data_IF_470470190179
#
_entry.id   IF_470470190179
#
_cell.length_a   1.000
_cell.length_b   1.000
_cell.length_c   1.000
_cell.angle_alpha   90.00
_cell.angle_beta   90.00
_cell.angle_gamma   90.00
#
_symmetry.space_group_name_H-M   'P 1'
#
loop_
_entity.id
_entity.type
_entity.pdbx_description
1 polymer ?
#
# COMPACT_ATOMS: atom_id res chain seq x y z
N UNK A 1 -59.41 -11.91 -4.89
CA UNK A 1 -57.74 -11.94 -5.63
C UNK A 1 -57.63 -11.22 -4.36
N UNK A 2 -55.66 -12.29 -3.62
CA UNK A 2 -55.17 -12.08 -2.74
C UNK A 2 -53.69 -11.54 -3.71
N UNK A 3 -53.10 -10.24 -2.86
CA UNK A 3 -52.14 -10.22 -2.97
C UNK A 3 -51.39 -9.05 -1.96
N UNK A 4 -51.42 -9.75 -0.74
CA UNK A 4 -50.80 -9.28 0.78
C UNK A 4 -49.34 -8.82 0.55
N UNK A 5 -48.92 -7.46 1.20
CA UNK A 5 -48.12 -7.08 0.46
C UNK A 5 -47.34 -6.46 1.93
N UNK A 6 -46.49 -7.48 2.77
CA UNK A 6 -45.79 -7.33 4.29
C UNK A 6 -44.76 -8.05 3.70
N UNK A 7 -43.69 -7.31 3.69
CA UNK A 7 -42.15 -7.75 4.27
C UNK A 7 -41.40 -7.14 4.11
N UNK A 8 -41.17 -7.32 5.64
CA UNK A 8 -39.96 -6.03 6.50
C UNK A 8 -38.99 -5.97 6.41
N UNK A 9 -38.56 -4.73 6.86
CA UNK A 9 -36.99 -4.24 7.62
C UNK A 9 -35.68 -5.47 7.57
N UNK A 10 -34.85 -5.17 6.79
CA UNK A 10 -33.61 -5.97 6.70
C UNK A 10 -32.38 -5.14 6.38
N UNK A 11 -32.30 -4.02 6.93
CA UNK A 11 -31.07 -3.16 6.31
C UNK A 11 -30.01 -3.65 7.57
N UNK A 12 -29.19 -5.14 7.14
CA UNK A 12 -28.15 -5.16 7.62
C UNK A 12 -26.70 -4.99 7.00
N UNK A 13 -26.72 -3.37 7.23
CA UNK A 13 -25.13 -2.58 7.29
C UNK A 13 -24.27 -3.55 7.97
N UNK A 14 -23.26 -4.25 7.21
CA UNK A 14 -22.77 -5.35 7.69
C UNK A 14 -21.26 -4.35 7.39
N UNK A 15 -21.12 -3.34 8.38
CA UNK A 15 -19.97 -2.38 8.72
C UNK A 15 -18.79 -3.29 8.49
N UNK A 16 -18.52 -4.05 7.15
CA UNK A 16 -16.93 -4.56 7.00
C UNK A 16 -15.89 -3.50 7.98
N UNK A 17 -15.50 -4.29 9.28
CA UNK A 17 -13.97 -3.03 9.69
C UNK A 17 -13.04 -3.23 8.25
N UNK A 18 -13.18 -2.07 7.54
CA UNK A 18 -11.85 -2.15 6.61
C UNK A 18 -10.67 -2.35 7.66
N UNK A 19 -10.60 -3.29 7.75
CA UNK A 19 -8.96 -3.57 8.64
C UNK A 19 -8.01 -3.31 7.56
N UNK A 20 -7.80 -1.82 7.52
CA UNK A 20 -6.60 -1.20 7.39
C UNK A 20 -5.89 -1.40 8.21
N UNK A 21 -4.68 -2.19 7.64
CA UNK A 21 -3.73 -2.59 8.61
C UNK A 21 -2.99 -1.43 9.14
N UNK A 22 -3.54 -0.70 10.45
CA UNK A 22 -3.04 0.08 11.11
C UNK A 22 -1.30 -0.14 11.31
N UNK A 23 -0.35 -0.16 10.56
CA UNK A 23 0.54 -0.12 11.18
C UNK A 23 1.06 0.50 12.48
N UNK A 24 1.54 -0.35 13.37
CA UNK A 24 1.80 0.17 14.45
C UNK A 24 2.79 1.21 14.73
N UNK A 25 2.56 2.25 14.86
CA UNK A 25 3.70 3.61 14.98
C UNK A 25 4.64 3.26 16.06
N UNK A 26 5.78 3.43 15.87
CA UNK A 26 7.27 3.31 17.02
C UNK A 26 6.77 4.47 18.21
N UNK A 27 7.93 4.12 19.07
CA UNK A 27 7.41 5.31 19.75
C UNK A 27 7.57 7.22 19.77
N UNK A 28 8.44 7.01 18.61
CA UNK A 28 8.35 8.46 17.84
C UNK A 28 7.53 8.76 17.42
N UNK A 29 6.21 8.12 16.93
CA UNK A 29 5.08 8.07 15.90
C UNK A 29 5.64 7.85 14.54
N UNK A 30 6.59 7.40 13.91
CA UNK A 30 7.00 6.46 12.64
C UNK A 30 5.95 5.63 12.10
N UNK A 31 5.52 5.72 10.64
CA UNK A 31 5.13 4.48 10.49
C UNK A 31 5.91 3.33 9.40
N UNK A 32 5.93 2.67 9.70
CA UNK A 32 6.58 1.62 8.61
C UNK A 32 6.25 1.47 7.13
N UNK A 33 6.79 2.32 6.30
CA UNK A 33 6.01 2.07 5.16
C UNK A 33 6.82 0.88 3.96
N UNK A 34 7.98 0.42 4.29
CA UNK A 34 8.81 -0.48 3.99
C UNK A 34 8.89 -1.49 4.61
N UNK A 35 8.42 -2.96 4.40
CA UNK A 35 8.18 -4.05 5.48
C UNK A 35 9.54 -5.21 5.48
N UNK A 36 10.21 -5.03 4.66
CA UNK A 36 11.83 -5.25 4.66
C UNK A 36 11.80 -6.65 4.09
N UNK A 37 10.26 -6.76 3.23
CA UNK A 37 10.26 -8.22 2.63
C UNK A 37 9.88 -8.02 1.68
N UNK A 38 8.83 -7.24 0.75
CA UNK A 38 8.26 -6.86 -0.54
C UNK A 38 7.69 -5.47 -0.46
N UNK A 39 6.93 -5.38 -1.87
CA UNK A 39 6.37 -3.78 -2.19
C UNK A 39 5.56 -3.80 -1.84
N UNK A 40 4.39 -4.47 -0.80
CA UNK A 40 3.41 -3.99 -0.27
C UNK A 40 3.19 -2.92 0.25
N UNK A 41 2.17 -1.72 -0.66
CA UNK A 41 1.93 -0.48 -0.23
C UNK A 41 2.79 0.47 -1.12
N UNK A 42 3.67 -0.01 -2.46
CA UNK A 42 4.09 0.70 -3.28
C UNK A 42 4.05 0.29 -4.52
N UNK A 43 3.69 1.13 -5.57
CA UNK A 43 3.40 1.22 -7.06
C UNK A 43 4.44 1.60 -7.65
N UNK A 44 5.27 0.69 -8.52
CA UNK A 44 6.27 0.73 -9.67
C UNK A 44 6.23 0.21 -10.65
N UNK A 45 6.55 0.79 -12.36
CA UNK A 45 7.29 -0.24 -13.22
C UNK A 45 8.71 -1.15 -13.38
N UNK A 46 9.48 -0.45 -12.14
CA UNK A 46 11.00 -0.49 -11.75
C UNK A 46 11.22 -2.17 -11.55
N UNK A 47 12.03 -2.65 -11.58
CA UNK A 47 12.74 -3.30 -11.21
C UNK A 47 13.34 -3.67 -9.65
N UNK A 48 12.55 -3.47 -9.05
CA UNK A 48 12.79 -3.51 -7.20
C UNK A 48 13.08 -4.77 -6.91
N UNK A 49 14.40 -5.00 -6.33
CA UNK A 49 14.17 -6.75 -5.58
C UNK A 49 14.72 -5.74 -4.20
N UNK A 50 13.25 -6.56 -3.11
CA UNK A 50 13.73 -7.07 -1.75
C UNK A 50 14.87 -7.99 -1.52
N UNK A 51 15.59 -7.32 -0.59
CA UNK A 51 17.12 -8.17 0.37
C UNK A 51 17.38 -8.56 1.37
N UNK A 52 17.82 -9.92 1.56
CA UNK A 52 17.74 -10.58 2.74
C UNK A 52 18.03 -9.98 3.74
N UNK A 53 19.13 -8.55 3.69
CA UNK A 53 19.46 -7.91 5.08
C UNK A 53 18.35 -7.19 5.44
N UNK A 54 17.31 -6.90 4.19
CA UNK A 54 16.31 -5.94 4.14
C UNK A 54 16.64 -4.51 3.81
N UNK A 55 17.42 -4.37 2.99
CA UNK A 55 17.45 -3.68 1.52
C UNK A 55 16.73 -3.40 0.51
N UNK A 56 16.63 -2.80 -0.20
CA UNK A 56 15.85 -2.70 -1.64
C UNK A 56 16.72 -2.43 -2.44
N UNK A 57 17.39 -2.99 -3.28
CA UNK A 57 18.07 -2.81 -4.76
C UNK A 57 17.24 -2.74 -6.09
N UNK A 58 17.64 -1.49 -6.84
CA UNK A 58 16.94 -1.26 -8.27
C UNK A 58 18.37 -1.55 -9.01
N UNK A 59 18.00 -2.80 -9.94
CA UNK A 59 18.94 -3.51 -10.85
C UNK A 59 18.28 -3.21 -12.30
N UNK A 60 18.97 -2.34 -13.21
CA UNK A 60 18.43 -1.79 -14.29
C UNK A 60 18.37 -3.33 -15.31
N UNK A 61 17.32 -3.29 -16.40
CA UNK A 61 17.22 -4.71 -17.09
C UNK A 61 18.11 -4.39 -17.90
N UNK A 62 18.32 -4.95 -19.07
CA UNK A 62 19.18 -4.92 -20.36
C UNK A 62 18.65 -3.51 -21.40
N UNK A 63 20.29 -2.69 -21.59
CA UNK A 63 19.72 -1.59 -22.04
C UNK A 63 18.98 -0.57 -21.49
N UNK A 64 18.68 -0.77 -20.34
CA UNK A 64 18.12 0.61 -19.37
C UNK A 64 19.63 0.79 -19.03
N UNK A 65 19.67 2.62 -18.71
CA UNK A 65 20.88 3.07 -18.10
C UNK A 65 20.59 4.49 -17.86
N UNK A 66 21.36 4.94 -16.26
CA UNK A 66 21.16 6.27 -15.74
C UNK A 66 19.78 6.53 -15.07
N UNK A 67 19.30 7.75 -15.06
CA UNK A 67 18.27 8.88 -13.97
C UNK A 67 17.54 8.94 -14.98
N UNK A 68 16.39 8.62 -15.76
CA UNK A 68 16.14 8.49 -17.05
C UNK A 68 14.51 7.79 -17.37
N UNK A 69 14.43 6.64 -15.87
CA UNK A 69 12.85 6.14 -15.45
C UNK A 69 12.33 6.40 -14.52
N UNK A 70 11.77 7.79 -14.12
CA UNK A 70 11.05 8.06 -13.45
C UNK A 70 10.05 7.20 -12.66
N UNK A 71 8.95 6.45 -13.57
CA UNK A 71 8.50 6.08 -13.89
C UNK A 71 8.65 4.49 -13.11
N UNK A 72 10.01 4.61 -12.99
CA UNK A 72 10.54 2.98 -12.29
C UNK A 72 10.93 2.96 -10.90
N UNK A 73 10.82 4.67 -10.62
CA UNK A 73 10.56 4.54 -8.88
C UNK A 73 9.21 4.13 -8.09
N UNK A 74 9.85 4.08 -7.02
CA UNK A 74 8.54 3.28 -5.99
C UNK A 74 7.61 4.77 -5.26
N UNK A 75 6.56 4.84 -5.54
CA UNK A 75 5.50 5.27 -4.87
C UNK A 75 4.54 4.64 -4.05
N UNK A 76 4.63 5.44 -2.86
CA UNK A 76 3.53 5.04 -2.04
C UNK A 76 2.10 4.87 -2.60
N UNK A 77 1.34 3.78 -2.24
CA UNK A 77 -0.08 3.42 -2.54
C UNK A 77 -0.81 4.78 -2.10
N UNK A 78 -0.59 4.74 -0.31
CA UNK A 78 -1.12 5.85 0.04
C UNK A 78 -0.34 7.22 -0.24
N UNK A 79 -1.46 8.47 -0.81
CA UNK A 79 -0.67 9.66 -0.21
C UNK A 79 -0.89 10.37 1.13
N UNK A 80 0.60 11.40 1.01
CA UNK A 80 0.56 12.42 2.34
C UNK A 80 0.84 13.70 2.12
N UNK A 81 0.69 14.40 3.02
CA UNK A 81 0.46 15.51 2.73
C UNK A 81 1.71 16.55 3.58
N UNK A 82 0.75 16.33 4.61
CA UNK A 82 2.10 16.63 5.99
C UNK A 82 2.95 15.35 6.15
N UNK A 83 4.63 15.14 6.44
CA UNK A 83 4.81 14.22 7.36
C UNK A 83 6.48 14.96 7.05
N UNK A 84 7.16 14.09 8.05
CA UNK A 84 8.42 13.61 8.17
C UNK A 84 8.85 11.99 7.22
N UNK A 85 9.61 12.10 6.14
CA UNK A 85 9.89 11.20 5.85
C UNK A 85 11.22 10.52 6.56
N UNK A 86 12.02 9.39 6.46
CA UNK A 86 13.20 8.76 7.16
C UNK A 86 13.17 7.50 6.55
N UNK A 87 14.62 7.68 6.14
CA UNK A 87 15.15 5.95 4.89
C UNK A 87 16.58 6.06 5.39
#
# INVERSE_FOLDING_TARGET
MKKTILTLLGAALLALPVLGKHHKKDKDGFVTLYNGKDLTGWNTTGNWLPQKDGSLLIQPRKGERGWQRYDAYLTSEKKYKDFILHV
#
